data_IF_254368048124
#
_entry.id   IF_254368048124
#
_cell.length_a   1.000
_cell.length_b   1.000
_cell.length_c   1.000
_cell.angle_alpha   90.00
_cell.angle_beta   90.00
_cell.angle_gamma   90.00
#
_symmetry.space_group_name_H-M   'P 1'
#
loop_
_entity.id
_entity.type
_entity.pdbx_description
1 polymer ?
#
# COMPACT_ATOMS: atom_id res chain seq x y z
N UNK A 1 -8.89 -6.89 -15.13
CA UNK A 1 -8.91 -4.85 -15.05
C UNK A 1 -7.63 -4.38 -14.92
N UNK A 2 -7.10 -3.34 -14.92
CA UNK A 2 -5.66 -2.69 -15.22
C UNK A 2 -6.27 -1.34 -13.95
N UNK A 3 -5.09 -1.74 -12.95
CA UNK A 3 -5.28 -0.74 -12.01
C UNK A 3 -3.51 -0.59 -11.83
N UNK A 4 -3.88 0.77 -11.64
CA UNK A 4 -2.33 1.52 -11.05
C UNK A 4 -2.09 2.26 -9.50
N UNK A 5 -1.00 1.52 -8.63
CA UNK A 5 -0.72 1.27 -7.40
C UNK A 5 0.70 2.76 -7.26
N UNK A 6 0.30 3.94 -6.78
CA UNK A 6 0.93 4.87 -6.78
C UNK A 6 1.78 5.00 -5.75
N UNK A 7 3.31 5.62 -5.97
CA UNK A 7 4.49 5.78 -4.26
C UNK A 7 3.87 6.64 -3.82
N UNK A 8 4.27 6.58 -2.40
CA UNK A 8 4.33 7.68 -1.95
C UNK A 8 5.60 8.31 -1.24
N UNK A 9 5.65 9.99 -0.90
CA UNK A 9 6.77 10.34 0.30
C UNK A 9 5.97 10.83 1.90
N UNK A 10 7.43 10.86 2.41
CA UNK A 10 7.34 11.33 3.43
C UNK A 10 7.85 12.78 3.40
N UNK A 11 6.60 13.43 3.18
CA UNK A 11 7.21 15.12 2.50
C UNK A 11 7.92 15.93 3.91
N UNK A 12 7.15 15.43 5.27
CA UNK A 12 7.84 16.04 6.90
C UNK A 12 8.02 14.52 7.38
N UNK A 13 8.44 14.39 8.55
CA UNK A 13 8.30 13.27 9.60
C UNK A 13 9.10 13.47 10.17
N UNK A 14 8.49 12.90 11.62
CA UNK A 14 9.01 14.04 12.93
C UNK A 14 8.29 12.53 13.95
N UNK A 15 9.35 11.93 14.64
CA UNK A 15 9.17 11.30 15.53
C UNK A 15 9.14 11.32 17.40
N UNK A 16 7.90 11.16 17.65
CA UNK A 16 7.53 11.94 18.43
C UNK A 16 7.53 11.56 19.77
N UNK A 17 7.92 10.64 19.60
CA UNK A 17 8.67 9.38 20.84
C UNK A 17 8.40 8.10 20.79
N UNK A 18 8.43 7.22 21.88
CA UNK A 18 7.87 5.58 21.89
C UNK A 18 7.10 5.54 22.59
N UNK A 19 5.82 4.74 21.91
CA UNK A 19 4.84 3.93 22.51
C UNK A 19 5.15 2.76 23.23
N UNK A 20 4.22 2.10 24.40
CA UNK A 20 4.21 1.62 25.05
C UNK A 20 4.07 -0.16 24.21
N UNK A 21 3.42 0.01 23.28
CA UNK A 21 3.36 -1.17 22.25
C UNK A 21 4.53 -1.39 21.49
N UNK A 22 6.03 -1.07 21.56
CA UNK A 22 6.90 -1.18 20.66
C UNK A 22 7.33 -0.45 20.02
N UNK A 23 5.96 0.97 19.36
CA UNK A 23 6.26 1.10 17.92
C UNK A 23 6.66 2.57 18.41
N UNK A 24 7.24 3.51 17.21
CA UNK A 24 6.84 4.93 17.22
C UNK A 24 6.03 5.78 16.96
N UNK A 25 5.29 6.79 18.00
CA UNK A 25 4.40 7.83 17.92
C UNK A 25 5.24 8.64 16.79
N UNK A 26 4.75 9.24 15.27
CA UNK A 26 5.18 10.03 14.48
C UNK A 26 4.08 10.84 14.22
N UNK A 27 4.47 12.36 13.61
CA UNK A 27 3.69 12.63 12.73
C UNK A 27 4.19 13.15 11.28
N UNK A 28 3.34 12.78 9.98
CA UNK A 28 4.15 12.87 8.74
C UNK A 28 2.99 12.95 7.62
N UNK A 29 3.65 14.19 7.11
CA UNK A 29 2.77 14.27 5.67
C UNK A 29 2.88 13.48 4.88
N UNK A 30 2.18 12.79 4.61
CA UNK A 30 2.54 11.88 3.65
C UNK A 30 1.88 12.44 2.29
N UNK A 31 2.67 12.48 0.71
CA UNK A 31 1.97 12.53 -0.55
C UNK A 31 2.18 11.73 -1.78
N UNK A 32 1.18 11.53 -2.26
CA UNK A 32 1.05 10.32 -3.34
C UNK A 32 2.17 11.02 -4.75
N UNK A 33 2.63 10.11 -5.37
CA UNK A 33 3.59 10.47 -6.28
C UNK A 33 3.43 9.83 -7.55
N UNK A 34 2.42 10.55 -8.29
CA UNK A 34 1.42 10.19 -9.36
C UNK A 34 2.98 9.85 -10.61
N UNK A 35 3.72 10.30 -10.94
CA UNK A 35 4.62 9.69 -11.75
C UNK A 35 5.44 8.57 -11.59
N UNK A 36 5.21 7.86 -10.41
CA UNK A 36 5.49 6.33 -10.10
C UNK A 36 4.83 5.61 -9.96
N UNK A 37 4.23 4.18 -10.38
CA UNK A 37 3.41 3.28 -9.91
C UNK A 37 3.83 2.25 -10.50
N UNK A 38 3.12 0.99 -9.46
CA UNK A 38 3.42 -0.31 -10.40
C UNK A 38 2.27 -0.76 -10.78
N UNK A 39 1.90 -1.69 -11.88
CA UNK A 39 0.82 -1.49 -12.23
C UNK A 39 0.23 -3.66 -11.75
N UNK A 40 -0.87 -3.36 -11.89
CA UNK A 40 -1.32 -4.65 -11.22
C UNK A 40 -2.62 -4.90 -12.67
N UNK A 41 -2.53 -6.20 -13.14
CA UNK A 41 -3.85 -7.00 -14.01
C UNK A 41 -4.51 -7.74 -13.47
N UNK A 42 -5.75 -7.46 -13.03
CA UNK A 42 -5.90 -8.44 -12.36
C UNK A 42 -7.56 -9.20 -13.68
N UNK A 43 -7.45 -10.50 -13.62
CA UNK A 43 -7.95 -11.50 -14.53
C UNK A 43 -9.01 -12.38 -13.89
N UNK A 44 -9.76 -12.79 -13.98
CA UNK A 44 -10.55 -14.03 -13.61
C UNK A 44 -9.57 -15.34 -13.95
N UNK A 45 -9.70 -16.47 -13.01
CA UNK A 45 -9.04 -17.37 -13.13
C UNK A 45 -9.53 -18.53 -12.38
N UNK A 46 -8.83 -20.27 -12.47
CA UNK A 46 -9.76 -20.99 -11.57
C UNK A 46 -9.14 -20.99 -10.56
N UNK A 47 -8.44 -20.42 -10.22
CA UNK A 47 -7.46 -20.22 -8.47
C UNK A 47 -6.77 -18.97 -8.60
N UNK A 48 -6.55 -18.34 -7.25
CA UNK A 48 -5.39 -17.23 -6.80
C UNK A 48 -4.26 -17.94 -7.43
N UNK A 49 -3.69 -16.66 -8.40
CA UNK A 49 -2.72 -16.42 -8.81
C UNK A 49 -1.96 -15.43 -8.93
N UNK A 50 -0.40 -14.99 -8.23
CA UNK A 50 0.26 -14.16 -8.11
C UNK A 50 1.59 -14.32 -8.87
N UNK A 51 1.36 -13.62 -10.50
CA UNK A 51 2.53 -13.66 -11.26
C UNK A 51 3.36 -12.32 -10.73
N UNK A 52 5.16 -12.43 -10.26
CA UNK A 52 5.71 -10.75 -10.28
C UNK A 52 7.11 -11.22 -11.48
N UNK A 53 7.10 -9.88 -12.17
CA UNK A 53 7.81 -10.13 -12.90
C UNK A 53 9.55 -10.08 -12.38
N UNK A 54 9.52 -10.09 -11.14
CA UNK A 54 10.98 -9.54 -10.52
C UNK A 54 10.98 -10.75 -8.66
N UNK A 55 12.45 -11.45 -8.86
CA UNK A 55 12.51 -11.83 -8.15
C UNK A 55 12.55 -11.26 -6.31
N UNK A 56 13.09 -9.66 -6.56
CA UNK A 56 12.94 -8.99 -5.65
C UNK A 56 12.08 -8.90 -4.51
N UNK A 57 10.19 -9.24 -4.90
CA UNK A 57 9.56 -9.09 -4.16
C UNK A 57 9.02 -10.47 -3.58
N UNK A 58 10.43 -11.69 -3.30
CA UNK A 58 9.88 -12.53 -2.07
C UNK A 58 9.00 -13.06 -1.93
N UNK A 59 8.51 -14.54 -1.14
CA UNK A 59 7.68 -15.39 -1.01
C UNK A 59 6.25 -14.74 -1.87
N UNK A 60 5.32 -15.46 -2.53
CA UNK A 60 4.03 -15.40 -2.87
C UNK A 60 3.23 -14.84 -1.78
N UNK A 61 3.53 -16.04 -0.99
CA UNK A 61 2.77 -15.85 0.31
C UNK A 61 2.80 -15.09 1.62
N UNK A 62 3.81 -14.13 1.65
CA UNK A 62 4.09 -13.10 2.01
C UNK A 62 3.79 -11.59 1.42
N UNK A 63 3.49 -12.12 -0.05
CA UNK A 63 3.55 -10.68 -0.59
C UNK A 63 2.58 -10.19 -0.30
N UNK A 64 2.30 -8.44 0.07
CA UNK A 64 1.18 -7.63 0.97
C UNK A 64 0.13 -7.77 -0.14
N UNK A 65 0.20 -8.08 -1.65
CA UNK A 65 -1.37 -8.31 -2.65
C UNK A 65 -2.02 -10.00 -2.08
N UNK A 66 -1.10 -10.54 -2.28
CA UNK A 66 -1.69 -11.97 -1.32
C UNK A 66 -2.61 -12.15 -0.26
N UNK A 67 -1.96 -11.12 0.71
CA UNK A 67 -2.19 -11.07 2.34
C UNK A 67 -3.84 -9.98 1.82
N UNK A 68 -3.45 -9.27 1.20
CA UNK A 68 -5.00 -8.12 0.98
C UNK A 68 -6.17 -9.12 0.46
N UNK A 69 -5.38 -9.82 -0.68
CA UNK A 69 -6.96 -10.66 -1.22
C UNK A 69 -7.32 -12.15 -0.34
N UNK A 70 -6.16 -12.63 0.55
CA UNK A 70 -6.54 -13.24 1.34
C UNK A 70 -7.63 -12.53 3.07
N UNK A 71 -7.24 -11.50 3.02
CA UNK A 71 -8.37 -10.59 4.03
C UNK A 71 -9.45 -10.48 3.45
N UNK A 72 -9.96 -9.91 2.17
CA UNK A 72 -11.04 -10.36 1.70
C UNK A 72 -11.85 -11.08 1.40
N UNK A 73 -11.19 -12.23 1.02
CA UNK A 73 -11.54 -13.24 1.06
C UNK A 73 -12.45 -13.60 2.67
N UNK A 74 -11.78 -13.40 3.39
CA UNK A 74 -12.03 -14.22 5.07
C UNK A 74 -13.27 -12.79 5.57
N UNK A 75 -13.46 -11.96 5.07
CA UNK A 75 -14.12 -10.52 5.65
C UNK A 75 -15.55 -10.85 5.04
N UNK A 76 -15.28 -11.27 3.52
CA UNK A 76 -17.00 -11.36 2.72
C UNK A 76 -17.45 -12.99 2.68
N UNK A 77 -16.31 -13.99 2.98
CA UNK A 77 -16.49 -15.41 2.85
C UNK A 77 -16.72 -16.02 1.42
N UNK A 78 -15.99 -15.14 0.48
CA UNK A 78 -16.01 -15.43 -0.74
C UNK A 78 -14.69 -15.90 -1.57
N UNK A 79 -14.85 -16.24 -2.66
CA UNK A 79 -13.16 -17.08 -2.96
C UNK A 79 -13.58 -16.26 -4.24
N UNK A 80 -11.92 -15.64 -4.37
CA UNK A 80 -11.45 -14.91 -5.02
C UNK A 80 -10.47 -15.45 -5.79
N UNK A 81 -10.98 -16.24 -7.29
CA UNK A 81 -9.60 -17.18 -7.96
C UNK A 81 -9.63 -15.95 -9.49
N UNK A 82 -8.57 -15.14 -8.98
CA UNK A 82 -7.84 -14.25 -9.66
C UNK A 82 -6.21 -14.49 -10.18
N UNK A 83 -6.15 -14.36 -11.53
CA UNK A 83 -4.86 -14.53 -11.70
C UNK A 83 -4.63 -13.05 -11.81
N UNK A 84 -3.37 -12.33 -11.15
CA UNK A 84 -2.97 -11.02 -10.66
C UNK A 84 -0.83 -11.03 -11.20
N UNK A 85 -1.50 -9.79 -12.06
CA UNK A 85 0.09 -9.99 -12.61
C UNK A 85 0.72 -8.96 -12.07
N UNK A 86 1.33 -8.43 -11.35
CA UNK A 86 2.27 -7.58 -10.76
C UNK A 86 3.59 -7.38 -11.48
N UNK A 87 3.48 -6.02 -12.18
CA UNK A 87 4.66 -4.92 -12.94
C UNK A 87 5.26 -3.89 -11.77
N UNK A 88 6.22 -4.18 -10.88
CA UNK A 88 6.96 -3.47 -10.06
C UNK A 88 7.84 -2.44 -10.94
N UNK A 89 7.38 -1.34 -10.21
CA UNK A 89 8.43 -0.07 -11.06
C UNK A 89 8.72 0.80 -9.72
N UNK A 90 8.00 0.80 -8.95
CA UNK A 90 8.54 1.80 -7.42
C UNK A 90 9.84 0.72 -6.99
N UNK A 91 11.11 1.03 -6.62
CA UNK A 91 12.36 0.27 -5.81
C UNK A 91 11.59 -0.05 -4.43
N UNK A 92 12.33 -1.24 -4.53
CA UNK A 92 11.65 -1.73 -2.93
C UNK A 92 12.20 -1.55 -1.98
N UNK A 93 12.28 -1.29 -0.67
CA UNK A 93 13.03 -1.17 0.16
C UNK A 93 13.79 0.82 -0.04
N UNK A 94 13.28 1.25 -0.39
CA UNK A 94 13.31 2.47 -0.93
C UNK A 94 12.36 3.63 0.12
N UNK A 95 11.24 3.41 1.08
CA UNK A 95 10.63 4.25 1.92
C UNK A 95 9.47 4.36 1.32
N UNK A 96 9.09 3.85 -0.04
CA UNK A 96 8.25 4.61 -1.17
C UNK A 96 6.72 3.87 -1.05
N UNK A 97 6.57 3.22 -0.13
CA UNK A 97 5.23 2.23 0.13
C UNK A 97 4.24 1.27 -0.87
N UNK A 98 5.81 0.95 -2.15
CA UNK A 98 5.04 0.41 -3.21
C UNK A 98 4.27 -1.11 -2.61
N UNK A 99 4.74 -1.54 -1.91
CA UNK A 99 3.75 -3.33 -1.48
C UNK A 99 2.46 -2.77 -1.18
N UNK A 100 2.48 -1.77 -0.04
CA UNK A 100 1.06 -1.14 0.34
C UNK A 100 0.49 -0.68 -0.53
N UNK A 101 0.86 0.30 -1.55
CA UNK A 101 -0.01 0.79 -2.64
C UNK A 101 -0.57 -0.54 -3.00
N UNK A 102 0.06 -1.04 -3.76
CA UNK A 102 -0.43 -2.49 -4.29
C UNK A 102 -1.47 -3.35 -3.32
N UNK A 103 -1.02 -3.69 -2.12
CA UNK A 103 -1.98 -4.07 -1.36
C UNK A 103 -3.88 -3.42 -1.03
N UNK A 104 -3.69 -1.91 -1.50
CA UNK A 104 -4.59 -0.75 -0.94
C UNK A 104 -5.40 -0.91 -2.52
N UNK A 105 -4.50 -1.13 -3.60
CA UNK A 105 -4.89 -1.43 -5.05
C UNK A 105 -5.94 -2.32 -5.60
N UNK A 106 -5.23 -3.54 -4.42
CA UNK A 106 -6.49 -5.28 -4.47
C UNK A 106 -7.55 -5.28 -3.47
N UNK A 107 -7.63 -4.62 -2.69
CA UNK A 107 -8.52 -4.79 -1.37
C UNK A 107 -9.83 -3.80 -2.69
N UNK A 108 -9.15 -2.05 -2.92
CA UNK A 108 -9.98 -1.66 -3.85
C UNK A 108 -10.70 -2.13 -4.79
N UNK A 109 -10.01 -3.12 -5.47
CA UNK A 109 -10.40 -3.89 -7.00
C UNK A 109 -11.08 -4.23 -6.70
N UNK A 110 -10.83 -5.21 -5.59
CA UNK A 110 -11.91 -6.61 -5.19
C UNK A 110 -13.04 -5.92 -4.81
N UNK A 111 -13.05 -5.02 -4.14
CA UNK A 111 -14.60 -4.04 -3.54
C UNK A 111 -15.44 -3.92 -4.71
N UNK A 112 -14.72 -3.30 -6.10
CA UNK A 112 -15.68 -2.83 -7.13
C UNK A 112 -16.10 -4.29 -8.00
N UNK A 113 -15.11 -5.52 -8.30
CA UNK A 113 -15.36 -5.71 -9.22
C UNK A 113 -16.40 -6.98 -8.79
N UNK A 114 -16.63 -7.85 -7.32
CA UNK A 114 -16.84 -8.28 -6.54
C UNK A 114 -18.74 -7.66 -6.01
N UNK A 115 -18.29 -6.69 -5.96
CA UNK A 115 -19.68 -5.23 -5.60
C UNK A 115 -19.83 -5.93 -4.37
N UNK A 116 -19.02 -5.92 -3.10
CA UNK A 116 -19.60 -6.05 -1.62
C UNK A 116 -20.29 -4.13 -1.03
N UNK A 117 -19.77 -3.29 -1.93
CA UNK A 117 -20.03 -1.84 -1.44
C UNK A 117 -19.67 -1.72 0.64
N UNK A 118 -18.61 -2.06 0.47
CA UNK A 118 -17.75 -1.71 1.79
C UNK A 118 -17.27 -0.41 1.54
N UNK A 119 -17.38 0.55 2.85
CA UNK A 119 -17.57 1.85 2.55
C UNK A 119 -15.87 2.13 2.98
N UNK A 120 -15.38 3.28 2.64
CA UNK A 120 -13.91 3.71 2.79
C UNK A 120 -13.35 3.29 3.74
N UNK A 121 -14.27 3.35 4.74
CA UNK A 121 -14.01 3.36 6.25
C UNK A 121 -13.44 1.85 6.72
N UNK A 122 -14.27 1.10 6.09
CA UNK A 122 -14.39 -0.38 6.43
C UNK A 122 -13.11 -0.91 5.49
N UNK A 123 -13.01 -0.42 4.23
CA UNK A 123 -11.66 -0.90 3.99
C UNK A 123 -10.47 -0.30 4.38
N UNK A 124 -10.54 0.95 5.15
CA UNK A 124 -9.33 1.56 5.70
C UNK A 124 -9.21 0.68 7.01
N UNK A 125 -9.96 0.06 7.91
CA UNK A 125 -10.36 -1.10 8.93
C UNK A 125 -9.15 -2.08 8.33
N UNK A 126 -9.43 -2.45 7.57
CA UNK A 126 -9.13 -3.72 6.38
C UNK A 126 -7.60 -3.64 6.12
N UNK A 127 -7.38 -2.26 5.24
CA UNK A 127 -5.62 -1.97 5.17
C UNK A 127 -5.20 -1.70 5.92
N UNK A 128 -5.44 -1.34 7.07
CA UNK A 128 -4.59 -1.26 8.59
C UNK A 128 -4.22 -2.45 9.34
N UNK A 129 -4.89 -3.56 8.83
CA UNK A 129 -4.34 -5.08 9.38
C UNK A 129 -3.70 -5.48 8.59
N UNK A 130 -3.08 -4.87 7.09
CA UNK A 130 -2.02 -5.73 6.34
C UNK A 130 -0.67 -4.61 6.78
N UNK A 131 -1.24 -3.36 7.20
CA UNK A 131 0.07 -2.70 7.57
C UNK A 131 -0.33 -1.10 7.12
N UNK A 132 0.93 0.08 7.96
CA UNK A 132 0.30 1.33 9.14
C UNK A 132 0.64 2.07 7.56
N UNK A 133 0.80 1.76 6.45
CA UNK A 133 0.58 2.65 5.28
C UNK A 133 -0.19 2.17 4.71
N UNK A 134 -0.98 1.12 4.17
CA UNK A 134 -1.95 0.61 3.53
C UNK A 134 -2.90 1.65 3.65
N UNK A 135 -3.53 2.28 4.29
CA UNK A 135 -4.80 3.37 4.54
C UNK A 135 -4.54 4.03 3.93
N UNK A 136 -3.41 5.11 3.75
CA UNK A 136 -2.98 6.06 2.96
C UNK A 136 -2.98 6.01 1.56
N UNK A 137 -2.87 4.92 1.20
CA UNK A 137 -3.09 4.70 -0.40
C UNK A 137 -4.66 4.49 -0.68
N UNK A 138 -5.26 4.23 0.20
CA UNK A 138 -7.19 4.61 0.09
C UNK A 138 -7.73 5.73 -0.13
N UNK A 139 -6.61 6.71 0.14
CA UNK A 139 -6.66 7.93 0.04
C UNK A 139 -6.06 8.59 -1.27
N UNK A 140 -7.15 9.01 -2.20
CA UNK A 140 -6.00 9.78 -3.12
C UNK A 140 -5.26 11.62 -3.40
N UNK A 141 -5.57 11.91 -2.10
CA UNK A 141 -4.85 13.14 -1.87
C UNK A 141 -4.16 13.45 -0.85
N UNK A 142 -3.14 14.24 -0.53
CA UNK A 142 -2.05 14.16 0.67
C UNK A 142 -2.83 14.58 1.70
N UNK A 143 -1.92 13.30 2.81
CA UNK A 143 -2.83 13.31 4.50
C UNK A 143 -1.83 13.83 5.61
N UNK A 144 -2.16 14.14 6.31
CA UNK A 144 -1.48 14.19 7.59
C UNK A 144 -1.59 12.93 8.51
N UNK A 145 -0.68 12.05 9.11
CA UNK A 145 -0.43 10.70 9.33
C UNK A 145 -0.13 10.95 10.38
N UNK A 146 -0.71 10.59 11.72
CA UNK A 146 -0.38 10.37 12.98
C UNK A 146 -0.24 9.05 13.81
N UNK A 147 -0.14 8.72 15.47
CA UNK A 147 0.18 7.68 15.59
C UNK A 147 1.46 6.65 14.98
N UNK A 148 0.84 5.34 14.62
CA UNK A 148 2.38 4.69 13.62
C UNK A 148 2.07 5.09 11.92
N UNK A 149 1.52 5.98 12.05
CA UNK A 149 1.01 6.39 10.53
C UNK A 149 -0.27 6.09 9.58
N UNK A 150 -1.09 5.29 10.48
CA UNK A 150 -2.34 4.98 10.01
C UNK A 150 -3.92 5.56 10.82
N UNK A 151 -3.65 7.23 10.94
CA UNK A 151 -4.56 8.22 11.74
C UNK A 151 -4.14 9.10 10.68
N UNK A 152 -5.27 9.35 10.00
CA UNK A 152 -5.25 9.95 8.25
C UNK A 152 -6.05 11.12 8.78
N UNK A 153 -5.37 12.43 8.28
CA UNK A 153 -6.16 13.99 8.10
C UNK A 153 -6.13 14.15 6.57
N UNK A 154 -6.54 14.16 6.08
CA UNK A 154 -6.73 14.66 4.34
C UNK A 154 -5.84 16.01 4.16
N UNK A 155 -4.90 16.90 3.73
CA UNK A 155 -5.31 17.93 3.20
C UNK A 155 -5.00 18.44 1.73
N UNK A 156 -4.54 19.66 1.64
CA UNK A 156 -4.31 19.92 0.27
C UNK A 156 -2.82 20.66 0.01
N UNK A 157 -2.09 20.25 -0.93
CA UNK A 157 -0.79 20.97 -1.40
C UNK A 157 -0.71 21.28 -2.68
N UNK A 158 -0.16 21.90 -3.28
CA UNK A 158 0.11 22.47 -4.60
C UNK A 158 0.85 21.09 -4.85
N UNK A 159 0.39 20.54 -6.37
CA UNK A 159 1.64 19.73 -7.06
C UNK A 159 2.90 20.30 -6.98
N UNK A 160 4.11 19.91 -7.10
CA UNK A 160 4.97 20.18 -6.76
C UNK A 160 6.09 18.61 -7.65
N UNK A 161 6.89 19.05 -8.56
CA UNK A 161 8.20 18.48 -9.25
C UNK A 161 8.77 18.33 -8.16
N UNK A 162 9.40 16.48 -8.54
CA UNK A 162 10.14 16.24 -7.67
C UNK A 162 11.33 14.83 -8.48
N UNK A 163 12.78 15.47 -7.76
CA UNK A 163 13.29 14.05 -8.34
C UNK A 163 13.92 13.12 -6.70
N UNK A 164 13.84 11.72 -7.09
CA UNK A 164 14.19 11.03 -6.53
C UNK A 164 15.38 9.85 -6.72
N UNK A 165 15.94 10.48 -5.33
CA UNK A 165 17.24 9.33 -5.79
C UNK A 165 17.30 8.47 -4.61
N UNK A 166 17.61 6.80 -5.65
CA UNK A 166 17.40 5.82 -4.93
C UNK A 166 19.55 5.52 -4.59
N UNK A 167 20.04 5.69 -3.67
CA UNK A 167 21.31 5.26 -3.37
C UNK A 167 21.21 3.34 -3.67
N UNK A 168 22.42 2.58 -4.00
CA UNK A 168 22.47 1.52 -4.13
C UNK A 168 22.60 0.59 -3.01
N UNK A 169 22.99 1.23 -1.82
CA UNK A 169 22.51 0.55 -0.53
C UNK A 169 21.23 0.61 0.07
N UNK A 170 20.22 -0.48 0.61
CA UNK A 170 19.35 -0.49 1.92
C UNK A 170 19.70 0.08 3.09
N UNK A 171 18.62 0.41 3.78
CA UNK A 171 18.75 0.92 5.03
C UNK A 171 17.86 0.29 5.52
N UNK A 172 17.84 -0.59 6.55
CA UNK A 172 16.76 -1.35 7.43
C UNK A 172 16.07 0.08 8.37
N UNK A 173 14.44 -0.31 8.50
CA UNK A 173 13.86 0.28 9.17
C UNK A 173 14.35 0.33 10.82
N UNK A 174 14.41 -0.49 10.92
CA UNK A 174 15.24 -1.05 12.55
C UNK A 174 16.55 0.18 12.90
N UNK A 175 17.24 0.42 11.99
CA UNK A 175 18.90 0.99 12.26
C UNK A 175 18.68 2.45 11.36
N UNK A 176 17.01 2.83 11.01
CA UNK A 176 16.71 4.06 10.75
C UNK A 176 16.06 5.16 12.08
#
# INVERSE_FOLDING_TARGET
MTIFAPAKLNFSLQILGKREDGFHELETLMVPVAGLCDRLEINRSESFELETGSAEVGPVENNLVTRALRLFETSTGRKCPYHIKLEKRIPSGAGLGGGSSDAAAVLRALNDIEKIDFSDAELEEMAALLGSDVPFFLRDSPCWCRGRGEVLEETSLLAQEVVLLKPAFSVNTVDA
#
